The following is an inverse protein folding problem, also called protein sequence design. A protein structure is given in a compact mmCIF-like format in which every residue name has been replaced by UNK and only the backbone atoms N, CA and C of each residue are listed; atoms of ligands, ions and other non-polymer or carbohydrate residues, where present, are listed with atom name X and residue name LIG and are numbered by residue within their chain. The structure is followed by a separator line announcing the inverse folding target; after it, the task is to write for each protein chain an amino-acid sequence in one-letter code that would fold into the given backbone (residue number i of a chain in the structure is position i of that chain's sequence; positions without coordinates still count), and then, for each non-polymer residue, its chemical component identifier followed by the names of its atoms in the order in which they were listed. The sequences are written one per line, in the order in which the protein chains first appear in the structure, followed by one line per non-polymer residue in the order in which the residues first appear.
data_IF_843431045080
#
_entry.id   IF_843431045080
#
_cell.length_a   1.000
_cell.length_b   1.000
_cell.length_c   1.000
_cell.angle_alpha   90.00
_cell.angle_beta   90.00
_cell.angle_gamma   90.00
#
_symmetry.space_group_name_H-M   'P 1'
#
loop_
_entity.id
_entity.type
_entity.pdbx_description
1 polymer ?
#
# COMPACT_ATOMS: atom_id res chain seq x y z
N UNK A 1 -10.91 -23.20 -16.87
CA UNK A 1 -11.01 -21.81 -17.43
C UNK A 1 -11.18 -22.39 -18.96
N UNK A 2 -11.02 -23.65 -19.32
CA UNK A 2 -10.97 -23.75 -21.30
C UNK A 2 -12.46 -23.99 -22.12
N UNK A 3 -13.47 -23.91 -21.49
CA UNK A 3 -14.70 -24.27 -21.97
C UNK A 3 -15.60 -22.83 -22.49
N UNK A 4 -15.19 -21.78 -21.74
CA UNK A 4 -15.70 -20.20 -22.76
C UNK A 4 -15.78 -20.16 -23.65
N UNK A 5 -14.22 -20.18 -24.29
CA UNK A 5 -13.70 -19.53 -25.70
C UNK A 5 -14.82 -20.12 -26.42
N UNK A 6 -15.08 -21.36 -26.65
CA UNK A 6 -16.38 -21.32 -27.85
C UNK A 6 -17.37 -20.54 -27.73
N UNK A 7 -17.91 -20.48 -26.75
CA UNK A 7 -19.09 -19.97 -26.66
C UNK A 7 -18.64 -18.20 -26.90
N UNK A 8 -17.76 -17.83 -26.49
CA UNK A 8 -17.93 -16.41 -26.80
C UNK A 8 -16.98 -15.69 -28.60
N UNK A 9 -16.37 -17.07 -28.75
CA UNK A 9 -15.99 -16.74 -30.47
C UNK A 9 -17.31 -17.33 -30.91
N UNK A 10 -18.52 -17.76 -31.01
CA UNK A 10 -19.39 -17.99 -31.38
C UNK A 10 -20.47 -16.49 -31.31
N UNK A 11 -19.98 -16.12 -30.29
CA UNK A 11 -20.83 -14.50 -29.83
C UNK A 11 -20.32 -13.42 -31.05
N UNK A 12 -19.22 -13.67 -30.81
CA UNK A 12 -18.54 -12.75 -31.55
C UNK A 12 -18.35 -12.62 -33.11
N UNK A 13 -18.55 -13.92 -33.44
CA UNK A 13 -18.68 -14.88 -34.85
C UNK A 13 -20.31 -13.60 -35.21
N UNK A 14 -21.31 -13.62 -34.56
CA UNK A 14 -22.56 -13.20 -34.64
C UNK A 14 -22.55 -12.04 -34.59
N UNK A 15 -21.70 -11.20 -34.10
CA UNK A 15 -21.92 -10.02 -33.75
C UNK A 15 -21.14 -9.26 -35.30
N UNK A 16 -20.35 -9.88 -36.03
CA UNK A 16 -20.41 -9.32 -37.12
C UNK A 16 -21.81 -8.93 -38.28
N UNK A 17 -22.06 -10.08 -38.08
CA UNK A 17 -23.82 -9.46 -38.47
C UNK A 17 -24.25 -8.36 -37.74
N UNK A 18 -23.90 -8.32 -36.74
CA UNK A 18 -24.84 -7.25 -35.80
C UNK A 18 -25.16 -6.01 -36.29
N UNK A 19 -25.56 -5.27 -35.69
CA UNK A 19 -25.81 -3.46 -36.64
C UNK A 19 -24.86 -3.09 -35.48
N UNK A 20 -24.62 -1.90 -35.36
CA UNK A 20 -23.79 -1.08 -34.40
C UNK A 20 -24.40 -0.90 -32.94
N UNK A 21 -25.39 -0.74 -32.71
CA UNK A 21 -26.57 -0.47 -31.77
C UNK A 21 -25.91 -1.78 -30.85
N UNK A 22 -25.68 -2.99 -31.12
CA UNK A 22 -25.99 -4.45 -30.64
C UNK A 22 -23.98 -4.37 -30.02
N UNK A 23 -23.03 -3.42 -30.54
CA UNK A 23 -21.70 -3.49 -30.44
C UNK A 23 -21.52 -2.63 -28.90
N UNK A 24 -22.07 -2.08 -29.15
CA UNK A 24 -22.13 -0.37 -27.98
C UNK A 24 -22.15 -0.87 -27.34
N UNK A 25 -22.84 -1.66 -26.43
CA UNK A 25 -23.20 -2.21 -24.77
C UNK A 25 -22.34 -3.14 -24.82
N UNK A 26 -21.75 -4.05 -25.42
CA UNK A 26 -20.57 -5.15 -25.09
C UNK A 26 -19.01 -4.63 -25.39
N UNK A 27 -19.07 -3.33 -25.97
CA UNK A 27 -18.12 -2.14 -25.88
C UNK A 27 -17.44 -1.77 -24.67
N UNK A 28 -19.03 -0.91 -24.29
CA UNK A 28 -19.08 -0.26 -22.33
C UNK A 28 -18.76 -1.47 -21.58
N UNK A 29 -19.16 -1.96 -21.81
CA UNK A 29 -19.50 -3.79 -20.63
C UNK A 29 -17.75 -4.22 -20.90
N UNK A 30 -17.21 -4.16 -21.50
CA UNK A 30 -15.06 -4.95 -21.81
C UNK A 30 -14.58 -3.41 -21.12
N UNK A 31 -14.78 -2.47 -21.33
CA UNK A 31 -14.54 -0.96 -21.07
C UNK A 31 -14.42 -1.22 -19.05
N UNK A 32 -16.10 -1.07 -18.82
CA UNK A 32 -16.31 -1.31 -17.53
C UNK A 32 -15.29 -2.54 -16.61
N UNK A 33 -15.05 -3.96 -17.26
CA UNK A 33 -14.22 -4.81 -16.81
C UNK A 33 -13.30 -4.43 -16.70
N UNK A 34 -12.15 -3.73 -17.58
CA UNK A 34 -10.92 -2.86 -17.28
C UNK A 34 -10.61 -2.11 -16.80
N UNK A 35 -11.95 -1.51 -16.31
CA UNK A 35 -11.51 -0.28 -15.22
C UNK A 35 -12.11 -1.03 -13.78
N UNK A 36 -12.78 -2.07 -13.79
CA UNK A 36 -12.79 -2.97 -12.37
C UNK A 36 -11.43 -3.46 -12.21
N UNK A 37 -10.47 -4.26 -13.41
CA UNK A 37 -9.48 -4.71 -12.86
C UNK A 37 -8.43 -4.10 -13.18
N UNK A 38 -8.10 -2.83 -12.99
CA UNK A 38 -7.09 -1.80 -12.84
C UNK A 38 -7.28 -1.17 -10.91
N UNK A 39 -8.76 -1.00 -10.74
CA UNK A 39 -8.83 -1.22 -9.16
C UNK A 39 -8.72 -2.28 -8.77
N UNK A 40 -8.95 -2.92 -8.61
CA UNK A 40 -8.18 -4.89 -7.97
C UNK A 40 -6.16 -4.92 -8.57
N UNK A 41 -5.42 -4.01 -9.22
CA UNK A 41 -4.64 -4.66 -9.58
C UNK A 41 -4.14 -3.31 -8.87
N UNK A 42 -4.41 -2.05 -8.10
CA UNK A 42 -4.42 -0.85 -7.31
C UNK A 42 -4.15 -1.68 -6.06
N UNK A 43 -5.50 -2.04 -5.65
CA UNK A 43 -5.81 -3.02 -4.42
C UNK A 43 -4.40 -3.81 -3.87
N UNK A 44 -3.95 -4.82 -5.39
CA UNK A 44 -2.99 -5.44 -4.72
C UNK A 44 -1.81 -4.63 -4.45
N UNK A 45 -1.32 -3.95 -5.29
CA UNK A 45 -0.25 -3.49 -4.94
C UNK A 45 0.11 -2.46 -3.85
N UNK A 46 -1.04 -2.06 -3.28
CA UNK A 46 -1.33 -1.38 -1.69
C UNK A 46 -1.03 -2.24 -0.70
N UNK A 47 -1.86 -3.42 -1.01
CA UNK A 47 -1.25 -4.45 -0.04
C UNK A 47 0.18 -5.46 -0.32
N UNK A 48 0.78 -5.20 -1.39
CA UNK A 48 1.89 -5.66 -1.15
C UNK A 48 2.72 -4.49 -0.32
N UNK A 49 2.64 -2.87 -1.21
CA UNK A 49 3.00 -1.96 -0.16
C UNK A 49 3.24 -2.05 1.64
N UNK A 50 1.90 -2.43 1.82
CA UNK A 50 1.79 -2.33 3.36
C UNK A 50 2.40 -3.80 3.96
N UNK A 51 2.37 -4.99 3.07
CA UNK A 51 3.20 -5.83 3.59
C UNK A 51 4.46 -5.66 3.65
N UNK A 52 5.28 -5.21 2.92
CA UNK A 52 6.54 -4.26 3.02
C UNK A 52 7.04 -3.70 4.04
N UNK A 53 6.20 -3.17 4.19
CA UNK A 53 5.97 -1.97 5.61
C UNK A 53 6.25 -2.88 7.08
N UNK A 54 5.05 -3.77 6.92
CA UNK A 54 4.74 -4.69 8.26
C UNK A 54 5.22 -5.79 8.55
N UNK A 55 6.20 -5.96 7.60
CA UNK A 55 7.55 -6.96 7.92
C UNK A 55 8.66 -6.56 7.98
N UNK A 56 9.04 -5.45 8.37
CA UNK A 56 10.33 -4.41 9.13
C UNK A 56 9.69 -4.61 9.91
N UNK A 57 8.54 -4.84 10.50
CA UNK A 57 8.00 -4.81 12.13
C UNK A 57 7.22 -5.44 12.80
N UNK A 58 6.96 -6.76 12.10
CA UNK A 58 6.28 -7.64 13.17
C UNK A 58 6.94 -8.84 13.15
N UNK A 59 6.52 -9.50 14.39
CA UNK A 59 7.23 -10.97 14.95
C UNK A 59 6.16 -12.27 14.38
N UNK A 60 5.68 -11.89 13.39
CA UNK A 60 4.84 -12.98 12.35
C UNK A 60 5.80 -14.11 11.82
N UNK A 61 5.62 -15.36 12.20
CA UNK A 61 6.32 -16.39 11.89
C UNK A 61 6.34 -17.20 10.66
N UNK A 62 7.78 -17.38 9.81
CA UNK A 62 7.78 -17.32 8.05
C UNK A 62 6.88 -18.26 7.75
N UNK A 63 5.83 -19.37 8.50
CA UNK A 63 4.67 -20.25 8.19
C UNK A 63 3.48 -18.81 7.55
N UNK A 64 3.16 -18.27 9.09
CA UNK A 64 2.28 -16.91 8.39
C UNK A 64 2.52 -16.17 7.12
N UNK A 65 3.62 -15.36 7.05
CA UNK A 65 4.31 -14.83 5.93
C UNK A 65 4.13 -15.58 4.57
N UNK A 66 4.16 -16.91 4.43
CA UNK A 66 4.18 -17.66 2.98
C UNK A 66 2.79 -17.39 2.91
N UNK A 67 1.88 -18.19 3.32
CA UNK A 67 0.31 -17.92 3.48
C UNK A 67 0.07 -16.07 3.15
N UNK A 68 0.19 -15.50 3.09
CA UNK A 68 -0.02 -13.85 3.30
C UNK A 68 0.84 -13.86 1.76
N UNK A 69 1.92 -14.31 1.20
CA UNK A 69 2.37 -13.90 -0.14
C UNK A 69 2.13 -14.82 -1.36
N UNK A 70 1.88 -15.92 -0.36
CA UNK A 70 0.98 -16.72 -1.68
C UNK A 70 -0.24 -16.10 -1.91
N UNK A 71 -1.09 -15.37 -1.04
CA UNK A 71 -2.41 -15.07 -1.16
C UNK A 71 -2.07 -13.86 -2.42
N UNK A 72 -0.96 -12.75 -1.99
CA UNK A 72 -1.14 -11.37 -2.95
C UNK A 72 -0.65 -12.30 -4.16
N UNK A 73 -0.28 -13.06 -4.24
CA UNK A 73 0.93 -13.47 -5.48
C UNK A 73 -0.36 -13.91 -6.73
N UNK A 74 -1.31 -15.15 -5.71
CA UNK A 74 -2.57 -15.30 -6.40
C UNK A 74 -3.05 -13.89 -6.90
N UNK A 75 -3.78 -12.97 -5.86
CA UNK A 75 -4.15 -11.93 -6.76
C UNK A 75 -3.82 -11.16 -7.54
N UNK A 76 -2.45 -11.14 -8.00
CA UNK A 76 -1.84 -10.27 -8.85
C UNK A 76 -1.96 -10.99 -10.16
N UNK A 77 -1.59 -12.49 -9.71
CA UNK A 77 -1.78 -13.23 -11.19
C UNK A 77 -3.17 -13.16 -11.91
N UNK A 78 -4.12 -13.78 -10.56
CA UNK A 78 -5.74 -13.26 -11.30
C UNK A 78 -6.04 -11.80 -12.41
N UNK A 79 -5.57 -10.82 -11.47
CA UNK A 79 -5.56 -9.43 -11.53
C UNK A 79 -5.27 -9.31 -13.08
N UNK A 80 -4.03 -9.87 -13.10
CA UNK A 80 -2.85 -9.77 -14.84
C UNK A 80 -3.76 -10.27 -15.82
N UNK A 81 -4.40 -11.65 -15.26
CA UNK A 81 -4.53 -12.69 -16.70
C UNK A 81 -6.45 -12.02 -17.01
N UNK A 82 -6.63 -11.59 -15.91
CA UNK A 82 -8.17 -11.01 -16.40
C UNK A 82 -8.31 -9.39 -17.00
N UNK A 83 -7.13 -8.75 -16.85
CA UNK A 83 -6.91 -7.34 -17.57
C UNK A 83 -6.49 -8.19 -18.73
N UNK A 84 -5.50 -8.63 -19.08
CA UNK A 84 -5.16 -8.72 -20.75
C UNK A 84 -6.35 -9.86 -21.25
N UNK A 85 -7.14 -10.12 -20.56
CA UNK A 85 -8.50 -10.89 -21.68
C UNK A 85 -9.53 -9.91 -21.71
N UNK A 86 -9.47 -9.06 -20.66
CA UNK A 86 -10.85 -8.27 -20.99
C UNK A 86 -9.77 -6.84 -21.81
N UNK A 87 -8.56 -6.61 -22.04
CA UNK A 87 -8.09 -5.94 -23.15
C UNK A 87 -8.09 -6.69 -24.65
N UNK A 88 -7.90 -7.77 -24.49
CA UNK A 88 -7.79 -8.56 -25.71
C UNK A 88 -8.90 -8.42 -26.22
N UNK A 89 -10.74 -8.90 -25.67
CA UNK A 89 -11.71 -8.50 -25.75
C UNK A 89 -12.40 -7.01 -26.33
N UNK A 90 -11.70 -6.06 -25.73
CA UNK A 90 -11.77 -4.93 -26.23
C UNK A 90 -11.21 -4.64 -27.79
N UNK A 91 -10.03 -5.01 -27.92
CA UNK A 91 -8.81 -4.92 -29.22
C UNK A 91 -10.16 -5.56 -30.52
N UNK A 92 -10.56 -6.80 -30.40
CA UNK A 92 -11.29 -7.25 -30.79
C UNK A 92 -12.77 -6.97 -31.36
N UNK A 93 -13.69 -6.23 -29.79
CA UNK A 93 -15.06 -5.76 -30.51
C UNK A 93 -14.38 -4.23 -31.22
N UNK A 94 -13.40 -3.27 -30.95
CA UNK A 94 -12.95 -2.23 -31.71
C UNK A 94 -12.55 -2.75 -33.32
N UNK A 95 -11.81 -3.91 -33.91
CA UNK A 95 -11.50 -4.50 -34.74
C UNK A 95 -12.78 -4.45 -35.53
N UNK A 96 -13.76 -5.55 -34.94
CA UNK A 96 -15.53 -5.49 -35.01
C UNK A 96 -16.24 -4.31 -35.82
N UNK A 97 -16.07 -2.99 -34.88
CA UNK A 97 -16.56 -1.78 -34.86
C UNK A 97 -16.41 -1.00 -36.35
N UNK A 98 -14.76 -0.71 -36.64
CA UNK A 98 -14.14 -0.50 -37.68
C UNK A 98 -14.52 -1.07 -39.09
N UNK A 99 -14.72 -2.63 -38.88
CA UNK A 99 -15.34 -3.47 -40.26
C UNK A 99 -16.70 -3.11 -40.00
N UNK A 100 -17.98 -3.32 -39.33
CA UNK A 100 -18.87 -2.52 -39.38
C UNK A 100 -19.31 -1.14 -40.16
N UNK A 101 -18.44 -0.30 -39.85
CA UNK A 101 -18.89 1.20 -40.20
C UNK A 101 -17.99 1.47 -41.47
N UNK A 102 -16.98 0.78 -42.26
CA UNK A 102 -16.86 0.47 -43.24
C UNK A 102 -17.80 -0.17 -44.20
N UNK A 103 -18.60 -0.77 -43.76
CA UNK A 103 -19.57 -1.11 -44.43
C UNK A 103 -20.80 -0.21 -44.72
N UNK A 104 -21.16 0.43 -43.64
CA UNK A 104 -21.98 1.50 -43.43
C UNK A 104 -21.90 2.66 -44.25
N UNK A 105 -20.54 3.17 -45.11
CA UNK A 105 -20.55 4.48 -45.56
C UNK A 105 -20.27 5.93 -44.57
N UNK A 106 -20.58 5.58 -43.66
CA UNK A 106 -20.86 6.41 -42.26
C UNK A 106 -19.44 6.98 -41.62
N UNK A 107 -18.82 8.08 -42.38
CA UNK A 107 -18.04 8.37 -41.81
C UNK A 107 -17.30 9.09 -40.77
N UNK A 108 -18.22 9.23 -39.47
CA UNK A 108 -18.38 9.30 -38.72
C UNK A 108 -16.99 7.88 -37.45
N UNK A 109 -16.23 8.20 -37.59
CA UNK A 109 -15.83 7.49 -36.58
C UNK A 109 -15.76 7.86 -35.28
N UNK A 110 -16.39 7.50 -34.02
CA UNK A 110 -16.29 7.52 -32.94
C UNK A 110 -14.56 8.02 -32.71
N UNK A 111 -14.50 8.82 -32.47
CA UNK A 111 -13.26 9.51 -31.46
C UNK A 111 -13.04 8.65 -30.15
N UNK A 112 -13.60 7.79 -29.69
CA UNK A 112 -13.28 6.75 -28.96
C UNK A 112 -12.04 6.57 -27.85
N UNK A 113 -11.87 7.03 -26.89
CA UNK A 113 -10.63 7.30 -25.90
C UNK A 113 -9.77 5.91 -25.67
N UNK A 114 -9.49 5.44 -27.12
CA UNK A 114 -8.92 3.92 -26.60
C UNK A 114 -7.68 4.31 -25.82
N UNK A 115 -6.94 4.57 -26.93
CA UNK A 115 -5.45 5.27 -26.50
C UNK A 115 -5.34 5.22 -25.06
N UNK A 116 -6.28 5.86 -24.78
CA UNK A 116 -5.99 6.35 -22.85
C UNK A 116 -5.96 5.15 -22.14
N UNK A 117 -7.57 4.30 -22.47
CA UNK A 117 -7.73 2.96 -22.10
C UNK A 117 -5.90 2.19 -21.96
N UNK A 118 -5.61 2.04 -23.33
CA UNK A 118 -4.49 1.12 -23.71
C UNK A 118 -3.39 1.36 -22.75
N UNK A 119 -3.27 2.60 -23.07
CA UNK A 119 -2.16 2.97 -22.38
C UNK A 119 -2.02 2.71 -20.58
N UNK A 120 -3.18 2.63 -20.24
CA UNK A 120 -3.67 2.71 -18.72
C UNK A 120 -3.24 1.20 -18.37
N UNK A 121 -4.22 -0.19 -19.31
CA UNK A 121 -4.00 -1.61 -19.59
C UNK A 121 -2.64 -1.23 -19.76
N UNK A 122 -1.72 -1.20 -20.27
CA UNK A 122 -0.15 -1.49 -20.06
C UNK A 122 0.52 -0.88 -19.20
N UNK A 123 0.74 0.38 -18.53
CA UNK A 123 1.17 0.90 -17.03
C UNK A 123 0.92 -0.40 -16.37
N UNK A 124 -0.72 -0.76 -15.97
CA UNK A 124 -1.22 -1.41 -15.05
C UNK A 124 -0.44 -3.13 -15.02
N UNK A 125 -0.20 -3.34 -16.39
CA UNK A 125 0.18 -4.60 -16.11
C UNK A 125 1.97 -4.67 -15.51
N UNK A 126 2.88 -3.56 -16.23
CA UNK A 126 3.80 -3.48 -15.91
C UNK A 126 4.13 -3.49 -14.55
N UNK A 127 3.23 -2.55 -13.57
CA UNK A 127 2.99 -2.38 -12.12
C UNK A 127 2.53 -4.41 -11.78
N UNK A 128 1.98 -4.57 -12.60
CA UNK A 128 1.68 -6.12 -12.06
C UNK A 128 2.85 -6.77 -11.73
N UNK A 129 3.59 -6.70 -13.17
CA UNK A 129 4.79 -7.72 -13.56
C UNK A 129 5.94 -7.31 -12.45
N UNK A 130 6.20 -6.09 -12.00
CA UNK A 130 6.99 -5.85 -11.18
C UNK A 130 6.59 -6.34 -9.60
N UNK A 131 5.34 -6.16 -9.18
CA UNK A 131 5.01 -6.66 -8.39
C UNK A 131 4.98 -8.18 -7.97
N UNK A 132 4.67 -8.84 -8.93
CA UNK A 132 4.66 -10.45 -9.46
C UNK A 132 6.04 -10.81 -8.59
N UNK A 133 7.12 -10.06 -9.84
CA UNK A 133 8.87 -10.43 -9.82
C UNK A 133 8.90 -10.37 -7.79
N UNK A 134 8.79 -9.01 -7.27
CA UNK A 134 9.10 -9.00 -6.04
C UNK A 134 8.64 -10.13 -5.20
N UNK A 135 6.73 -10.06 -5.14
CA UNK A 135 6.48 -11.16 -4.23
C UNK A 135 7.22 -12.45 -4.61
N UNK A 136 7.50 -13.27 -5.81
CA UNK A 136 7.71 -14.00 -5.61
C UNK A 136 9.66 -14.04 -5.09
N UNK A 137 10.16 -13.37 -5.21
CA UNK A 137 11.61 -13.26 -4.44
C UNK A 137 11.56 -13.45 -3.42
N UNK A 138 10.24 -12.21 -2.46
CA UNK A 138 10.29 -12.15 -1.50
C UNK A 138 9.57 -14.01 -0.51
N UNK A 139 8.83 -14.41 -1.52
CA UNK A 139 8.26 -15.94 -0.73
C UNK A 139 9.53 -17.25 -1.09
N UNK A 140 10.44 -16.87 -2.29
CA UNK A 140 11.18 -17.30 -2.08
C UNK A 140 12.39 -17.34 -0.30
N UNK A 141 12.31 -15.98 -0.50
CA UNK A 141 13.00 -16.04 0.97
C UNK A 141 12.80 -16.11 1.95
N UNK A 142 11.48 -16.15 2.07
CA UNK A 142 10.90 -16.93 3.35
C UNK A 142 10.75 -18.22 3.47
N UNK A 143 10.40 -18.78 2.28
CA UNK A 143 10.77 -20.58 2.41
C UNK A 143 11.97 -20.70 2.91
N UNK A 144 13.16 -20.33 2.21
CA UNK A 144 14.19 -20.34 3.14
C UNK A 144 14.37 -20.16 4.90
N UNK A 145 13.52 -19.32 5.10
CA UNK A 145 13.45 -19.12 6.39
C UNK A 145 12.12 -20.07 7.15
N UNK A 146 12.03 -19.95 6.39
CA UNK A 146 10.49 -21.64 7.16
C UNK A 146 11.67 -22.77 7.20
N UNK A 147 12.33 -22.77 6.47
CA UNK A 147 13.11 -24.15 6.38
C UNK A 147 14.07 -24.55 7.32
N UNK A 148 15.13 -23.40 7.42
CA UNK A 148 15.42 -23.04 8.88
C UNK A 148 14.45 -23.48 10.47
N UNK A 149 13.65 -22.30 10.67
CA UNK A 149 12.82 -22.63 11.57
C UNK A 149 12.17 -24.46 11.76
N UNK A 150 12.03 -25.04 10.94
CA UNK A 150 11.77 -26.43 10.88
C UNK A 150 12.51 -27.34 11.54
N UNK A 151 14.10 -26.93 10.64
CA UNK A 151 15.26 -28.03 10.84
C UNK A 151 15.66 -27.48 12.41
N UNK A 152 15.40 -26.05 13.15
CA UNK A 152 15.56 -25.52 14.43
C UNK A 152 14.81 -26.67 15.30
N UNK A 153 13.22 -26.36 14.58
CA UNK A 153 12.18 -27.35 15.55
C UNK A 153 12.24 -28.91 15.57
N UNK A 154 13.03 -29.57 14.79
CA UNK A 154 13.33 -30.69 14.83
C UNK A 154 14.53 -30.83 15.43
N UNK A 155 15.51 -30.15 16.16
CA UNK A 155 16.72 -30.62 17.19
C UNK A 155 15.92 -30.16 18.80
N UNK A 156 15.35 -29.20 18.68
CA UNK A 156 14.39 -28.97 19.91
C UNK A 156 13.83 -30.33 20.13
N UNK A 157 12.84 -30.89 19.52
CA UNK A 157 12.50 -32.03 19.94
C UNK A 157 13.16 -32.88 20.00
N UNK A 158 14.59 -33.45 19.43
CA UNK A 158 15.51 -34.12 19.82
C UNK A 158 15.95 -33.97 21.11
N UNK A 159 15.83 -33.23 21.32
CA UNK A 159 16.49 -32.60 23.10
C UNK A 159 15.34 -32.60 23.85
N UNK A 160 13.90 -32.61 23.98
CA UNK A 160 13.13 -32.61 24.57
C UNK A 160 13.08 -34.05 24.93
N UNK A 161 12.94 -35.06 24.00
CA UNK A 161 13.21 -36.80 24.09
C UNK A 161 14.39 -37.40 24.68
N UNK A 162 15.11 -36.11 24.75
CA UNK A 162 16.37 -36.34 25.48
C UNK A 162 16.23 -36.92 26.89
N UNK A 163 15.78 -35.62 26.92
CA UNK A 163 15.30 -34.83 28.39
C UNK A 163 14.03 -35.75 28.76
N UNK A 164 13.27 -36.03 28.40
CA UNK A 164 12.15 -37.36 28.88
C UNK A 164 12.76 -37.80 29.26
N UNK A 165 13.69 -38.75 28.57
CA UNK A 165 13.77 -40.30 28.64
C UNK A 165 15.29 -39.93 29.90
N UNK A 166 16.08 -38.95 30.31
CA UNK A 166 16.57 -38.89 31.44
C UNK A 166 15.75 -38.75 33.01
N UNK A 167 14.38 -38.20 32.46
CA UNK A 167 13.74 -37.77 33.48
C UNK A 167 13.23 -39.12 33.88
N UNK A 168 12.90 -39.80 32.91
CA UNK A 168 12.26 -41.42 33.23
C UNK A 168 12.88 -42.42 33.94
N UNK A 169 14.73 -41.65 33.51
CA UNK A 169 15.47 -42.52 34.33
C UNK A 169 15.92 -42.39 35.66
N UNK A 170 15.78 -41.10 35.91
CA UNK A 170 16.27 -40.29 37.67
C UNK A 170 14.83 -40.81 38.15
N UNK A 171 13.61 -40.61 38.01
CA UNK A 171 12.20 -41.07 38.92
C UNK A 171 12.85 -42.28 39.63
N UNK A 172 12.79 -42.30 41.03
CA UNK A 172 13.77 -43.27 41.31
C UNK A 172 12.48 -44.29 41.44
N UNK A 173 13.03 -45.36 41.16
CA UNK A 173 12.69 -46.55 41.39
C UNK A 173 12.20 -46.65 43.01
N UNK A 174 11.58 -45.75 43.51
CA UNK A 174 10.48 -46.06 44.68
C UNK A 174 9.65 -46.97 44.77
N UNK A 175 10.23 -48.15 45.71
CA UNK A 175 9.71 -48.98 46.03
C UNK A 175 8.89 -48.12 46.97
N UNK A 176 7.55 -47.35 46.32
CA UNK A 176 6.40 -47.34 47.67
C UNK A 176 6.19 -48.88 47.86
N UNK A 177 6.42 -49.02 49.25
CA UNK A 177 6.55 -50.26 49.99
C UNK A 177 4.53 -50.25 49.63
N UNK A 178 4.39 -51.62 49.15
CA UNK A 178 3.38 -52.28 49.82
C UNK A 178 2.26 -51.77 51.00
N UNK A 179 2.03 -50.63 51.43
CA UNK A 179 1.35 -50.43 52.91
C UNK A 179 0.11 -49.72 52.16
N UNK A 180 -0.74 -50.75 52.20
CA UNK A 180 -2.12 -51.00 51.26
C UNK A 180 -2.71 -49.93 52.15
N UNK A 181 -2.85 -48.73 51.78
CA UNK A 181 -4.19 -48.00 52.03
C UNK A 181 -4.84 -48.22 50.67
N UNK A 182 -5.98 -48.91 51.09
CA UNK A 182 -7.27 -48.94 49.82
C UNK A 182 -7.65 -47.53 50.42
N UNK A 183 -6.93 -46.62 49.55
CA UNK A 183 -8.06 -45.38 48.57
C UNK A 183 -8.51 -46.47 47.90
N UNK A 184 -9.78 -46.69 48.04
CA UNK A 184 -10.76 -47.58 47.04
C UNK A 184 -10.43 -46.15 45.39
N UNK A 185 -10.48 -47.02 44.92
CA UNK A 185 -10.72 -46.02 43.57
C UNK A 185 -12.05 -45.18 43.47
N UNK A 186 -12.06 -43.66 44.45
CA UNK A 186 -13.50 -43.21 43.58
C UNK A 186 -13.07 -43.28 42.58
N UNK A 187 -14.29 -43.61 41.60
CA UNK A 187 -14.97 -43.39 40.62
C UNK A 187 -14.92 -41.75 40.71
N UNK A 188 -13.85 -41.08 40.65
CA UNK A 188 -13.92 -39.82 40.27
C UNK A 188 -13.96 -39.71 38.44
N UNK A 189 -15.18 -40.68 38.28
CA UNK A 189 -15.36 -39.96 36.56
C UNK A 189 -15.77 -38.44 37.05
N UNK A 190 -14.21 -37.52 36.30
CA UNK A 190 -13.85 -36.67 35.57
C UNK A 190 -15.57 -36.97 34.64
N UNK A 191 -16.48 -36.85 35.27
CA UNK A 191 -16.72 -35.83 34.25
C UNK A 191 -16.58 -34.45 34.68
N UNK A 192 -15.77 -34.16 33.49
CA UNK A 192 -15.42 -32.89 32.95
C UNK A 192 -16.84 -32.45 32.81
N UNK A 193 -16.94 -31.82 33.35
CA UNK A 193 -18.62 -30.54 32.39
C UNK A 193 -17.97 -30.26 31.41
N UNK A 194 -18.81 -30.89 30.22
CA UNK A 194 -18.67 -30.27 28.87
C UNK A 194 -18.78 -28.93 29.33
N UNK A 195 -18.19 -28.23 29.33
CA UNK A 195 -17.99 -26.87 28.52
C UNK A 195 -17.88 -27.28 27.08
N UNK A 196 -19.25 -27.33 26.45
CA UNK A 196 -20.15 -26.12 26.57
C UNK A 196 -19.78 -24.92 26.59
N UNK A 197 -19.07 -24.50 25.15
CA UNK A 197 -19.26 -22.98 24.78
C UNK A 197 -17.32 -22.66 25.23
N UNK A 198 -16.64 -23.56 24.43
CA UNK A 198 -15.58 -22.98 23.59
C UNK A 198 -15.87 -21.90 22.09
N UNK A 199 -16.21 -20.94 22.38
CA UNK A 199 -16.78 -20.00 21.56
C UNK A 199 -16.37 -20.67 20.23
N UNK A 200 -17.39 -21.25 19.77
CA UNK A 200 -17.41 -21.04 18.17
C UNK A 200 -17.25 -19.81 17.68
N UNK A 201 -15.93 -19.28 17.93
CA UNK A 201 -15.63 -17.70 17.03
C UNK A 201 -14.10 -17.88 16.36
N UNK A 202 -13.66 -19.43 16.13
CA UNK A 202 -12.08 -19.28 15.05
C UNK A 202 -13.31 -20.33 14.00
N UNK A 203 -14.42 -19.13 13.61
CA UNK A 203 -14.90 -19.72 12.18
C UNK A 203 -13.58 -19.71 11.59
N UNK A 204 -13.16 -21.29 11.12
CA UNK A 204 -12.04 -21.90 10.12
C UNK A 204 -12.56 -20.92 8.96
N UNK A 205 -11.57 -19.64 8.10
CA UNK A 205 -12.35 -19.65 7.32
C UNK A 205 -11.71 -20.87 6.18
N UNK A 206 -12.95 -21.19 5.52
CA UNK A 206 -13.11 -22.02 4.33
C UNK A 206 -12.25 -21.39 3.21
N UNK A 207 -11.58 -21.98 2.57
CA UNK A 207 -10.74 -21.67 2.06
C UNK A 207 -11.84 -21.00 0.52
N UNK A 208 -11.53 -19.43 0.49
CA UNK A 208 -12.49 -18.94 -0.14
C UNK A 208 -12.33 -19.17 -1.55
N UNK A 209 -13.43 -19.71 -2.41
CA UNK A 209 -13.11 -19.36 -3.63
C UNK A 209 -12.26 -17.90 -4.26
N UNK A 210 -11.37 -18.42 -5.70
CA UNK A 210 -10.57 -17.47 -5.89
C UNK A 210 -11.94 -16.07 -6.21
N UNK A 211 -12.30 -16.27 -6.87
CA UNK A 211 -13.71 -15.30 -7.37
C UNK A 211 -14.18 -14.76 -6.42
N UNK A 212 -14.43 -15.15 -4.65
CA UNK A 212 -14.72 -14.36 -3.72
C UNK A 212 -14.23 -13.80 -3.02
N UNK A 213 -12.76 -14.19 -2.86
CA UNK A 213 -11.55 -13.24 -2.91
C UNK A 213 -11.23 -12.48 -3.43
N UNK A 214 -11.75 -12.27 -4.91
CA UNK A 214 -11.60 -10.97 -5.59
C UNK A 214 -12.76 -10.26 -5.70
N UNK A 215 -14.12 -10.58 -5.26
CA UNK A 215 -15.53 -10.35 -5.70
C UNK A 215 -15.11 -9.34 -4.02
N UNK A 216 -14.38 -10.10 -2.70
CA UNK A 216 -14.32 -8.89 -1.53
C UNK A 216 -12.97 -8.22 -1.94
N UNK A 217 -12.67 -8.29 -2.64
CA UNK A 217 -11.04 -7.07 -2.54
C UNK A 217 -12.10 -5.97 -3.40
N UNK A 218 -12.95 -6.37 -4.48
CA UNK A 218 -13.91 -5.44 -5.65
C UNK A 218 -14.41 -4.41 -4.71
N UNK A 219 -15.34 -5.15 -3.64
CA UNK A 219 -16.48 -4.55 -2.48
C UNK A 219 -15.54 -3.34 -1.43
N UNK A 220 -14.38 -3.80 -0.63
CA UNK A 220 -13.53 -3.30 -0.31
C UNK A 220 -12.94 -2.01 -0.63
N UNK A 221 -12.65 -2.38 -2.26
CA UNK A 221 -12.10 -0.46 -3.03
C UNK A 221 -13.36 0.08 -3.67
N UNK A 222 -14.94 -0.45 -3.26
CA UNK A 222 -16.05 0.21 -4.04
C UNK A 222 -16.26 1.11 -3.41
N UNK A 223 -15.88 1.28 -1.88
CA UNK A 223 -16.74 2.17 -0.61
C UNK A 223 -16.38 3.58 -0.59
N UNK A 224 -15.29 4.19 -1.60
CA UNK A 224 -15.17 5.48 -1.61
C UNK A 224 -15.55 5.59 -2.83
N UNK A 225 -16.84 7.00 -2.93
CA UNK A 225 -17.35 7.87 -3.40
C UNK A 225 -17.01 7.55 -5.30
N UNK A 226 -17.92 7.15 -5.71
CA UNK A 226 -17.45 7.14 -7.78
C UNK A 226 -17.39 8.06 -8.24
N UNK A 227 -17.47 9.39 -7.71
CA UNK A 227 -17.30 10.38 -8.38
C UNK A 227 -16.07 11.01 -7.70
N UNK A 228 -15.51 10.49 -7.19
CA UNK A 228 -14.04 11.00 -6.57
C UNK A 228 -12.77 10.28 -7.88
N UNK A 229 -13.01 9.35 -8.32
CA UNK A 229 -12.41 8.43 -8.79
C UNK A 229 -12.09 8.79 -10.47
N UNK A 230 -13.20 9.34 -10.92
CA UNK A 230 -13.65 9.45 -12.54
C UNK A 230 -12.80 11.21 -12.93
N UNK A 231 -13.28 11.72 -11.84
CA UNK A 231 -12.13 13.21 -11.71
C UNK A 231 -10.42 12.78 -12.09
N UNK A 232 -9.77 11.94 -11.14
CA UNK A 232 -8.69 11.96 -10.83
C UNK A 232 -8.33 10.99 -11.96
N UNK A 233 -8.51 10.00 -12.43
CA UNK A 233 -7.78 9.36 -13.39
C UNK A 233 -8.10 10.21 -15.07
N UNK A 234 -8.12 11.38 -15.06
CA UNK A 234 -8.24 12.15 -16.26
C UNK A 234 -6.88 12.61 -16.50
N UNK A 235 -6.11 12.63 -15.41
CA UNK A 235 -5.23 14.26 -15.80
C UNK A 235 -3.35 13.18 -15.25
N UNK A 236 -3.70 12.14 -15.86
CA UNK A 236 -2.11 11.57 -15.96
C UNK A 236 -2.05 11.53 -17.54
N UNK A 237 -1.56 13.11 -17.80
CA UNK A 237 -0.75 13.49 -19.25
C UNK A 237 0.81 13.03 -18.55
N UNK A 238 1.93 12.24 -18.92
CA UNK A 238 2.69 12.11 -20.37
C UNK A 238 3.54 12.91 -19.96
N UNK A 239 5.07 11.95 -19.19
CA UNK A 239 6.02 13.03 -19.36
C UNK A 239 7.29 11.98 -19.25
N UNK A 240 7.54 10.80 -19.91
CA UNK A 240 8.73 10.02 -19.88
C UNK A 240 9.26 9.86 -21.13
N UNK A 241 9.66 10.67 -21.84
CA UNK A 241 10.51 10.84 -23.22
C UNK A 241 11.16 12.05 -22.58
N UNK A 242 12.42 12.40 -22.24
CA UNK A 242 13.53 13.21 -23.18
C UNK A 242 14.40 13.95 -22.09
N UNK A 243 15.52 13.61 -23.01
CA UNK A 243 16.90 13.39 -23.10
C UNK A 243 17.83 12.83 -21.97
N UNK A 244 18.37 11.56 -23.14
CA UNK A 244 19.16 11.10 -23.21
C UNK A 244 20.13 11.87 -24.48
N UNK A 245 20.36 12.92 -24.33
CA UNK A 245 21.53 13.36 -25.63
C UNK A 245 22.08 15.01 -25.78
N UNK A 246 23.05 15.27 -25.09
CA UNK A 246 23.62 16.24 -25.42
C UNK A 246 25.15 16.58 -25.03
N UNK A 247 26.36 15.56 -25.24
CA UNK A 247 27.27 16.57 -24.93
C UNK A 247 28.06 15.75 -25.87
N UNK A 248 28.31 16.39 -27.06
CA UNK A 248 29.42 16.22 -27.95
C UNK A 248 29.21 17.47 -28.75
N UNK A 249 30.24 18.58 -29.16
CA UNK A 249 30.57 19.54 -30.30
C UNK A 249 29.99 20.93 -30.36
N UNK A 250 31.05 21.67 -30.18
CA UNK A 250 31.78 22.34 -30.43
C UNK A 250 32.36 23.73 -30.21
N UNK A 251 33.94 23.55 -29.86
CA UNK A 251 34.92 24.88 -29.17
C UNK A 251 35.34 24.71 -30.58
N UNK A 252 35.29 25.81 -31.63
CA UNK A 252 35.83 26.79 -32.51
C UNK A 252 35.56 28.11 -32.19
N UNK A 253 36.72 28.74 -32.26
CA UNK A 253 36.71 29.82 -31.24
C UNK A 253 36.68 31.40 -32.65
N UNK A 254 36.53 32.42 -32.89
CA UNK A 254 36.44 33.46 -33.64
C UNK A 254 36.25 34.92 -32.79
N UNK A 255 37.44 35.47 -32.24
CA UNK A 255 37.74 36.64 -31.91
C UNK A 255 37.18 37.64 -32.76
N UNK A 256 36.74 38.73 -33.01
CA UNK A 256 37.08 39.57 -33.94
C UNK A 256 35.72 41.30 -34.09
N UNK A 257 35.75 42.15 -33.44
CA UNK A 257 35.57 43.41 -33.05
C UNK A 257 35.18 43.56 -35.06
N UNK A 258 34.17 44.80 -34.76
CA UNK A 258 33.73 46.11 -34.54
C UNK A 258 32.57 46.40 -34.71
N UNK A 259 32.08 47.84 -34.38
CA UNK A 259 31.05 48.15 -34.27
C UNK A 259 30.37 49.20 -35.50
N UNK A 260 29.17 49.31 -35.73
CA UNK A 260 27.98 50.41 -36.44
C UNK A 260 26.91 50.79 -35.84
N UNK A 261 26.62 51.86 -35.34
CA UNK A 261 25.69 52.88 -35.79
C UNK A 261 24.19 52.32 -36.17
N UNK A 262 23.45 52.60 -35.34
CA UNK A 262 22.57 53.44 -35.57
C UNK A 262 21.55 53.55 -36.83
N UNK A 263 20.13 53.12 -36.36
CA UNK A 263 18.94 53.59 -36.58
C UNK A 263 17.43 52.89 -35.35
N UNK A 264 17.05 54.40 -34.78
CA UNK A 264 16.00 53.71 -33.65
C UNK A 264 14.69 53.24 -34.55
N UNK A 265 14.56 52.18 -33.85
CA UNK A 265 12.74 51.53 -33.68
C UNK A 265 12.54 51.37 -32.78
N UNK A 266 11.17 51.68 -32.41
CA UNK A 266 10.31 51.51 -31.45
C UNK A 266 10.23 49.66 -31.13
N UNK A 267 11.49 49.38 -30.09
CA UNK A 267 11.10 47.59 -29.42
C UNK A 267 9.77 47.31 -29.07
N UNK A 268 8.99 46.76 -29.57
CA UNK A 268 7.67 46.20 -28.58
C UNK A 268 8.04 44.60 -28.77
N UNK A 269 8.90 44.49 -27.50
CA UNK A 269 9.91 43.12 -26.78
C UNK A 269 9.48 42.76 -25.56
N UNK A 270 8.51 43.39 -25.01
CA UNK A 270 8.29 42.90 -23.98
C UNK A 270 7.34 41.50 -23.15
N UNK A 271 6.83 41.32 -24.04
CA UNK A 271 5.74 40.30 -24.05
C UNK A 271 6.01 39.17 -23.89
N UNK A 272 7.22 38.28 -24.33
CA UNK A 272 7.48 37.19 -24.84
C UNK A 272 8.55 36.60 -23.57
N UNK A 273 9.07 37.28 -22.58
CA UNK A 273 9.78 36.62 -21.38
C UNK A 273 9.07 36.31 -20.39
N UNK A 274 7.61 37.10 -20.15
CA UNK A 274 6.81 37.02 -19.23
C UNK A 274 6.38 35.54 -19.34
N UNK A 275 5.71 35.53 -20.57
CA UNK A 275 5.08 34.25 -20.76
C UNK A 275 5.78 32.82 -20.49
N UNK A 276 7.14 32.35 -20.96
CA UNK A 276 7.85 31.91 -20.30
C UNK A 276 8.08 31.19 -19.00
N UNK A 277 8.53 32.60 -17.74
CA UNK A 277 8.33 32.70 -17.12
C UNK A 277 7.57 31.81 -16.08
N UNK A 278 5.85 32.44 -16.40
CA UNK A 278 4.70 31.83 -16.47
C UNK A 278 4.40 30.68 -16.20
N UNK A 279 4.72 29.72 -17.15
CA UNK A 279 4.82 28.47 -18.01
C UNK A 279 5.81 27.90 -16.78
N UNK A 280 7.01 28.07 -16.70
CA UNK A 280 7.86 27.30 -15.82
C UNK A 280 7.56 27.27 -14.30
N UNK A 281 6.78 28.46 -13.68
CA UNK A 281 6.02 28.16 -12.33
C UNK A 281 5.21 27.50 -12.42
N UNK A 282 4.33 27.02 -13.24
CA UNK A 282 3.30 26.81 -13.39
C UNK A 282 3.32 24.85 -13.12
N UNK A 283 4.49 24.60 -14.41
CA UNK A 283 5.54 23.06 -14.25
C UNK A 283 6.03 22.95 -12.95
N UNK A 284 6.42 23.75 -12.03
CA UNK A 284 7.17 23.98 -10.99
C UNK A 284 6.37 22.80 -9.89
N UNK A 285 5.10 24.23 -9.99
CA UNK A 285 3.66 23.58 -9.15
C UNK A 285 3.15 22.21 -9.35
N UNK A 286 2.80 22.27 -10.66
CA UNK A 286 2.44 21.19 -10.81
C UNK A 286 3.52 19.43 -10.94
N UNK A 287 4.69 19.73 -10.79
CA UNK A 287 5.80 18.49 -10.09
C UNK A 287 5.62 18.63 -8.80
N UNK A 288 5.43 19.43 -7.88
CA UNK A 288 5.48 19.59 -6.58
C UNK A 288 4.32 19.17 -5.65
N UNK A 289 3.39 19.51 -6.73
CA UNK A 289 1.43 18.54 -6.63
C UNK A 289 1.82 17.27 -6.44
N UNK A 290 2.38 16.90 -7.45
CA UNK A 290 2.72 15.30 -7.71
C UNK A 290 3.18 14.71 -6.93
N UNK A 291 4.91 15.26 -6.54
CA UNK A 291 5.54 14.92 -5.27
C UNK A 291 4.68 14.88 -3.69
N UNK A 292 3.92 15.88 -3.07
CA UNK A 292 3.11 16.13 -2.17
C UNK A 292 2.29 14.91 -2.08
N UNK A 293 1.39 14.41 -3.49
CA UNK A 293 0.44 13.64 -3.20
C UNK A 293 0.95 11.78 -3.16
N UNK A 294 1.97 11.89 -3.76
CA UNK A 294 2.95 10.88 -3.66
C UNK A 294 2.88 10.92 -2.10
N UNK A 295 3.99 11.53 -1.92
CA UNK A 295 4.30 11.26 -0.51
C UNK A 295 3.29 11.26 0.25
N UNK A 296 2.33 12.24 0.15
CA UNK A 296 0.97 12.01 0.91
C UNK A 296 0.52 10.44 1.42
N UNK A 297 0.85 9.63 0.57
CA UNK A 297 0.49 8.29 0.86
C UNK A 297 1.46 7.62 2.03
N UNK A 298 2.47 8.16 1.67
CA UNK A 298 2.91 7.50 2.89
C UNK A 298 3.37 8.36 4.34
N UNK A 299 2.29 9.19 4.51
CA UNK A 299 2.67 10.02 5.86
C UNK A 299 1.31 8.61 7.01
N UNK A 300 2.36 8.24 7.89
CA UNK A 300 2.22 7.43 8.92
C UNK A 300 1.01 7.75 9.87
N UNK A 301 -0.54 7.21 9.79
CA UNK A 301 -1.37 7.34 10.96
C UNK A 301 -0.64 6.19 12.35
N UNK A 302 -1.26 7.01 13.27
CA UNK A 302 -0.90 6.48 14.45
C UNK A 302 -2.21 6.15 14.94
N UNK A 303 -1.88 4.85 15.25
CA UNK A 303 -3.24 3.90 15.92
C UNK A 303 -3.78 4.21 16.92
N UNK A 304 -5.12 4.71 17.33
CA UNK A 304 -5.46 5.37 18.63
C UNK A 304 -6.46 3.82 18.84
N UNK A 305 -5.89 3.12 20.15
CA UNK A 305 -6.81 1.87 20.06
C UNK A 305 -7.28 1.55 21.67
N UNK A 306 -7.79 1.26 21.96
CA UNK A 306 -8.08 0.93 23.33
C UNK A 306 -7.63 -0.05 24.10
N UNK A 307 -7.71 -1.27 23.23
CA UNK A 307 -7.15 -2.49 23.94
C UNK A 307 -6.19 -3.47 22.74
N UNK A 308 -5.18 -3.31 23.71
CA UNK A 308 -3.69 -3.81 22.61
C UNK A 308 -3.52 -5.22 23.53
N UNK A 309 -3.91 -6.44 22.87
CA UNK A 309 -3.64 -7.92 23.74
C UNK A 309 -1.91 -8.22 24.06
N UNK A 310 -0.87 -7.17 23.56
CA UNK A 310 0.33 -6.92 24.21
C UNK A 310 0.50 -6.09 25.39
N UNK A 311 -0.18 -4.85 25.32
CA UNK A 311 0.47 -4.54 26.36
C UNK A 311 0.45 -4.66 27.87
N UNK A 312 -0.25 -6.05 28.56
CA UNK A 312 -0.21 -6.17 29.75
C UNK A 312 0.96 -5.48 31.09
N UNK A 313 1.84 -5.59 30.39
CA UNK A 313 2.88 -5.09 31.40
C UNK A 313 3.17 -3.58 31.51
N UNK A 314 2.86 -2.63 30.60
CA UNK A 314 3.09 -1.47 30.23
C UNK A 314 1.99 -0.28 30.73
N UNK A 315 2.49 0.79 31.72
CA UNK A 315 1.71 1.53 31.94
C UNK A 315 1.85 2.81 30.95
N UNK A 316 0.73 3.45 30.48
CA UNK A 316 0.73 4.41 29.45
C UNK A 316 1.04 5.67 30.22
N UNK A 317 2.19 6.73 30.04
CA UNK A 317 2.49 7.82 30.59
C UNK A 317 1.36 8.70 30.07
N UNK A 318 0.47 8.57 29.70
CA UNK A 318 -0.27 9.69 29.61
C UNK A 318 -1.65 9.86 30.55
N UNK A 319 -2.09 8.61 29.79
CA UNK A 319 -3.72 8.11 30.85
C UNK A 319 -3.68 7.48 32.22
N UNK A 320 -2.00 6.88 32.41
CA UNK A 320 -1.58 5.96 33.23
C UNK A 320 -2.47 5.12 33.71
N UNK A 321 -3.37 4.58 32.20
CA UNK A 321 -3.54 3.30 32.33
C UNK A 321 -2.76 2.22 31.89
N UNK A 322 -2.78 1.00 33.08
CA UNK A 322 -1.95 -0.11 32.79
C UNK A 322 -2.40 -1.51 32.06
N UNK A 323 -1.88 -1.58 31.00
CA UNK A 323 -2.09 -3.13 30.18
C UNK A 323 -3.13 -3.06 28.88
N UNK A 324 -3.47 -1.57 29.06
CA UNK A 324 -4.58 -1.77 27.70
C UNK A 324 -3.82 -0.73 26.39
N UNK A 325 -2.97 0.30 26.48
CA UNK A 325 -2.49 0.00 25.39
C UNK A 325 -1.32 1.00 25.83
N UNK A 326 -0.35 1.21 24.90
CA UNK A 326 0.82 1.66 24.57
C UNK A 326 0.70 3.22 24.89
N UNK A 327 1.89 3.75 25.14
CA UNK A 327 1.84 5.23 25.43
C UNK A 327 1.46 5.72 24.05
N UNK A 328 2.00 5.62 22.64
CA UNK A 328 1.88 5.86 21.57
C UNK A 328 0.27 6.04 20.75
N UNK A 329 -0.75 5.11 21.39
CA UNK A 329 -1.79 4.39 21.24
C UNK A 329 -3.30 5.13 21.77
N UNK A 330 -2.03 6.83 22.73
CA UNK A 330 -3.48 6.76 23.94
C UNK A 330 -4.16 8.01 23.56
N UNK A 331 -5.55 7.07 24.16
CA UNK A 331 -7.03 7.85 23.10
C UNK A 331 -7.13 8.77 24.04
N UNK A 332 -6.84 9.33 25.33
CA UNK A 332 -7.51 10.06 26.12
C UNK A 332 -6.22 11.62 25.69
N UNK A 333 -5.15 11.66 25.19
CA UNK A 333 -4.01 12.27 24.38
C UNK A 333 -3.70 12.16 23.51
N UNK A 334 -4.46 12.59 22.10
CA UNK A 334 -4.17 11.92 21.05
C UNK A 334 -3.47 12.49 19.88
N UNK A 335 -3.21 13.98 20.00
CA UNK A 335 -2.58 14.96 19.14
C UNK A 335 -1.24 15.23 19.92
N UNK A 336 0.07 15.05 19.17
CA UNK A 336 1.03 15.11 19.59
C UNK A 336 1.66 16.37 19.73
N UNK A 337 1.38 17.34 19.82
CA UNK A 337 1.37 18.79 20.59
C UNK A 337 1.16 18.59 21.93
N UNK A 338 -0.39 18.69 21.80
CA UNK A 338 -0.79 17.92 23.63
C UNK A 338 0.09 16.99 24.70
N UNK A 339 0.41 16.40 23.75
CA UNK A 339 1.40 15.37 25.00
C UNK A 339 2.85 15.77 24.56
N UNK A 340 3.02 16.80 23.84
CA UNK A 340 4.24 17.31 23.69
C UNK A 340 4.35 17.78 25.11
N UNK A 341 3.19 19.10 25.27
CA UNK A 341 2.70 19.93 26.92
C UNK A 341 2.81 19.74 28.10
N UNK A 342 1.71 18.03 27.55
CA UNK A 342 1.60 17.14 29.03
C UNK A 342 3.12 16.48 29.44
N UNK A 343 4.15 16.70 28.48
CA UNK A 343 5.70 15.41 29.35
C UNK A 343 6.50 16.49 29.90
N UNK A 344 6.27 18.04 29.32
CA UNK A 344 6.87 19.01 29.68
C UNK A 344 6.12 19.71 31.00
N UNK A 345 4.97 20.10 31.21
CA UNK A 345 4.19 19.76 32.60
C UNK A 345 4.65 19.27 33.56
N UNK A 346 4.52 17.60 33.48
CA UNK A 346 5.08 16.82 34.16
C UNK A 346 6.57 16.55 34.60
N UNK A 347 7.71 17.22 33.73
CA UNK A 347 8.83 17.10 34.38
C UNK A 347 9.36 15.85 33.56
N UNK A 348 8.61 15.00 32.55
CA UNK A 348 9.39 13.74 31.97
C UNK A 348 9.83 13.41 30.89
N UNK A 349 10.84 12.73 30.66
CA UNK A 349 12.00 12.83 29.49
C UNK A 349 10.92 12.49 28.35
N UNK A 350 11.75 13.63 27.54
CA UNK A 350 11.19 13.56 25.86
C UNK A 350 11.77 12.26 25.02
N UNK A 351 12.18 11.90 25.23
CA UNK A 351 12.77 10.83 24.65
C UNK A 351 13.03 9.10 25.18
N UNK A 352 12.05 8.78 26.52
CA UNK A 352 11.76 7.79 26.92
C UNK A 352 10.10 7.59 27.72
N UNK A 353 9.62 8.75 27.86
CA UNK A 353 8.82 9.18 28.67
C UNK A 353 8.57 8.79 30.08
N UNK A 354 9.95 8.88 30.56
CA UNK A 354 10.04 8.43 32.19
C UNK A 354 10.96 9.85 33.15
N UNK A 355 10.89 9.74 34.46
CA UNK A 355 11.46 10.34 35.02
C UNK A 355 13.04 10.45 34.65
N UNK A 356 13.99 10.72 34.57
CA UNK A 356 15.31 10.66 33.80
C UNK A 356 16.26 11.68 34.91
N UNK A 357 15.83 12.44 36.04
CA UNK A 357 16.37 13.19 36.63
C UNK A 357 17.68 12.97 37.17
N UNK A 358 17.90 11.63 37.58
CA UNK A 358 18.74 11.32 38.44
C UNK A 358 19.63 10.83 37.67
N UNK A 359 19.33 9.70 36.69
CA UNK A 359 20.48 8.69 35.95
C UNK A 359 20.94 9.04 34.23
N UNK A 360 20.35 10.19 34.25
CA UNK A 360 20.32 10.56 32.60
C UNK A 360 18.82 9.83 31.83
N UNK A 361 19.51 9.67 30.35
CA UNK A 361 18.46 9.21 29.67
C UNK A 361 18.97 7.78 28.95
N UNK A 362 19.15 6.77 28.86
CA UNK A 362 20.10 6.00 27.72
C UNK A 362 19.70 5.92 26.36
N UNK A 363 17.96 6.66 26.11
CA UNK A 363 17.73 6.64 24.81
C UNK A 363 17.35 7.78 23.56
N UNK A 364 18.32 8.55 24.60
CA UNK A 364 18.87 9.71 23.67
C UNK A 364 19.47 9.64 21.95
N UNK A 365 19.36 8.49 21.78
CA UNK A 365 20.33 8.11 20.39
C UNK A 365 18.88 7.86 19.57
N UNK A 366 17.99 7.01 20.21
CA UNK A 366 16.91 6.62 19.05
C UNK A 366 16.12 7.23 18.17
N UNK A 367 16.37 6.94 16.84
CA UNK A 367 15.75 7.84 15.93
C UNK A 367 13.82 7.44 16.04
N UNK A 368 13.04 8.78 15.81
CA UNK A 368 11.30 8.23 16.29
C UNK A 368 11.23 7.29 14.80
N UNK A 369 10.44 6.53 15.10
CA UNK A 369 10.51 5.59 13.68
C UNK A 369 9.61 6.77 12.34
N UNK A 370 8.49 7.23 13.10
CA UNK A 370 7.83 8.24 12.19
C UNK A 370 8.66 9.41 11.57
N UNK A 371 9.56 9.68 12.02
CA UNK A 371 10.67 10.59 11.49
C UNK A 371 11.50 9.48 10.30
N UNK A 372 11.93 8.47 10.65
CA UNK A 372 12.51 7.56 9.82
C UNK A 372 11.71 7.44 8.44
N UNK A 373 10.08 6.85 8.58
CA UNK A 373 9.60 6.67 7.56
C UNK A 373 9.29 8.22 6.94
N UNK A 374 8.92 9.30 6.74
CA UNK A 374 9.07 10.60 6.36
C UNK A 374 10.50 10.77 5.59
N UNK A 375 11.84 10.62 6.27
CA UNK A 375 13.10 11.26 6.24
C UNK A 375 13.15 10.00 4.45
N UNK A 376 13.41 8.89 4.60
CA UNK A 376 13.35 7.85 3.57
C UNK A 376 12.04 7.75 2.32
N UNK A 377 11.15 8.09 2.89
CA UNK A 377 10.00 7.70 1.93
C UNK A 377 9.33 9.23 1.08
N UNK A 378 9.41 10.41 1.67
CA UNK A 378 8.87 11.13 1.71
C UNK A 378 9.48 12.88 1.93
N UNK A 379 10.96 12.95 1.42
CA UNK A 379 11.72 13.87 1.79
C UNK A 379 11.27 15.64 0.88
N UNK A 380 10.60 15.35 0.46
CA UNK A 380 8.95 16.60 0.14
C UNK A 380 8.56 17.07 1.54
N UNK A 381 8.25 16.25 2.62
CA UNK A 381 7.42 16.37 3.93
C UNK A 381 8.43 16.73 5.37
N UNK A 382 10.34 16.86 4.88
CA UNK A 382 11.20 16.89 5.71
C UNK A 382 11.43 18.18 6.56
N UNK A 383 10.17 18.92 6.25
CA UNK A 383 9.58 20.37 6.80
C UNK A 383 8.69 19.82 7.91
N UNK A 384 8.07 18.82 7.86
CA UNK A 384 7.19 17.88 9.28
C UNK A 384 8.19 17.35 10.49
N UNK A 385 9.65 17.08 10.07
CA UNK A 385 10.51 16.04 10.72
C UNK A 385 11.01 16.91 12.01
N UNK A 386 10.28 16.98 13.33
CA UNK A 386 10.81 17.58 14.14
C UNK A 386 12.55 17.68 14.34
N UNK A 387 13.20 19.08 14.76
CA UNK A 387 14.56 19.46 14.49
C UNK A 387 15.25 18.46 16.06
N UNK A 388 14.39 18.16 16.45
CA UNK A 388 15.30 17.72 18.39
C UNK A 388 14.57 16.00 18.45
N UNK A 389 15.13 15.32 18.57
CA UNK A 389 14.85 13.76 18.80
C UNK A 389 14.38 13.90 19.99
N UNK A 390 13.24 12.81 20.08
CA UNK A 390 11.49 12.54 20.65
C UNK A 390 11.59 11.00 20.37
N UNK A 391 10.73 10.91 21.48
CA UNK A 391 10.01 9.59 21.57
C UNK A 391 8.71 9.63 20.72
N UNK A 392 8.54 8.49 19.72
CA UNK A 392 7.90 8.24 18.81
C UNK A 392 6.02 8.78 19.34
N UNK A 393 6.17 8.22 20.23
CA UNK A 393 4.84 9.19 20.70
C UNK A 393 4.45 10.77 21.25
N UNK A 394 5.96 10.94 20.39
CA UNK A 394 5.48 12.73 21.13
C UNK A 394 5.69 13.26 19.00
N UNK A 395 5.61 12.37 18.75
CA UNK A 395 5.80 12.96 17.13
C UNK A 395 4.62 13.38 16.37
N UNK A 396 4.62 14.88 15.98
CA UNK A 396 3.33 15.53 15.06
C UNK A 396 3.31 14.84 13.66
N UNK A 397 4.16 14.28 12.93
CA UNK A 397 3.85 14.06 12.00
C UNK A 397 2.64 12.97 11.46
N UNK A 398 2.07 11.87 12.54
CA UNK A 398 0.70 11.74 12.35
C UNK A 398 -0.39 12.26 12.33
N UNK A 399 -0.29 13.64 13.12
CA UNK A 399 -1.32 14.56 12.92
C UNK A 399 -1.55 15.16 11.81
N UNK A 400 0.03 15.30 11.35
CA UNK A 400 -0.30 16.40 9.84
C UNK A 400 -1.11 15.91 8.74
N UNK A 401 -1.54 15.00 8.29
CA UNK A 401 -2.43 14.34 6.94
C UNK A 401 -3.25 15.34 7.21
N UNK A 402 -4.45 16.15 7.88
CA UNK A 402 -5.48 16.62 7.58
C UNK A 402 -4.72 17.83 6.47
N UNK A 403 -3.61 18.54 7.00
CA UNK A 403 -2.72 20.19 6.99
C UNK A 403 -2.21 19.66 5.59
N UNK A 404 -1.39 18.70 5.47
CA UNK A 404 -1.25 18.41 3.71
C UNK A 404 -2.11 17.76 2.98
N UNK A 405 -3.34 17.40 3.22
CA UNK A 405 -4.32 17.30 2.39
C UNK A 405 -5.04 18.84 2.03
N UNK A 406 -5.12 19.51 3.15
CA UNK A 406 -5.66 21.07 2.59
C UNK A 406 -4.93 21.80 2.04
N UNK A 407 -3.11 21.62 2.49
CA UNK A 407 -2.21 21.88 0.86
C UNK A 407 -2.07 21.45 -0.18
N UNK A 408 -2.25 19.91 -0.05
CA UNK A 408 -3.03 19.95 -1.83
C UNK A 408 -4.14 20.04 -2.74
N UNK A 409 -5.19 20.11 -1.50
CA UNK A 409 -6.68 20.88 -2.00
C UNK A 409 -6.09 22.60 -2.45
N UNK A 410 -5.47 22.84 -2.26
CA UNK A 410 -5.07 24.69 -2.20
C UNK A 410 -4.08 24.90 -3.55
N UNK A 411 -3.22 24.15 -3.75
CA UNK A 411 -2.58 24.02 -4.90
C UNK A 411 -3.43 23.60 -5.92
N UNK A 412 -4.13 22.42 -5.92
CA UNK A 412 -4.90 21.96 -6.95
C UNK A 412 -5.91 23.04 -7.84
N UNK A 413 -6.67 23.55 -6.57
CA UNK A 413 -6.99 24.82 -6.61
C UNK A 413 -6.41 26.57 -7.33
N UNK A 414 -5.36 26.50 -7.28
CA UNK A 414 -4.39 27.23 -7.55
C UNK A 414 -4.43 27.07 -8.99
N UNK A 415 -3.75 25.75 -9.50
CA UNK A 415 -3.59 25.23 -10.26
C UNK A 415 -4.49 25.19 -11.69
N UNK A 416 -5.91 24.82 -11.23
CA UNK A 416 -7.21 24.42 -11.72
C UNK A 416 -8.16 25.44 -10.76
N UNK A 417 -8.00 26.85 -11.26
CA UNK A 417 -8.86 27.80 -10.66
C UNK A 417 -10.61 27.07 -11.82
N UNK A 418 -11.88 26.60 -10.41
CA UNK A 418 -13.12 26.32 -11.50
C UNK A 418 -13.22 27.24 -12.27
N UNK A 419 -13.07 27.27 -13.23
CA UNK A 419 -14.33 28.47 -14.49
C UNK A 419 -15.54 29.46 -13.25
N UNK A 420 -15.51 30.56 -13.31
CA UNK A 420 -16.77 31.03 -12.84
C UNK A 420 -17.87 30.48 -13.67
N UNK A 421 -18.84 29.89 -13.39
CA UNK A 421 -20.15 29.70 -14.35
C UNK A 421 -20.77 30.40 -14.42
#
# INVERSE_FOLDING_TARGET
MTNNYKGELEKLSKLHEAIPSEVTPELRKAVGNIQRYIKVAYAVSNNWTHHLLQHACSESGAGEQILLLGRLLRSASCAKAELLDASKQLALLYSITILVQEKQSKSETPELKNENVQNKVEKTLKMLDSNIEEIELEMTRVEKILNEEKACSAEIKKMLKCMEKKVTEIAPQGRYSDTAYEIEPAEMSLDIPGNTEEEEDSKRTEPQSDDENLAWLIEESGEGDEHTIEQNLLSIDDETETKEREMANNEVGGCGQEPMEDESLPTPNEPIQKRTEQEEDRWKMEDELEKLEHSFNYLPKRKIQEFTKNAAFSRCSFCGQQGKHFSDSCPRITRGFDRWDFIEDNGLCRHCLEDCSQKGCSNRSDSCWYCEVILKKAPILRSLVPQKYHHRALCPIPDSKPEIAARIKKMKKKLFPSRPY
#
